data_IF_819404041387
#
_entry.id   IF_819404041387
#
_cell.length_a   1.000
_cell.length_b   1.000
_cell.length_c   1.000
_cell.angle_alpha   90.00
_cell.angle_beta   90.00
_cell.angle_gamma   90.00
#
_symmetry.space_group_name_H-M   'P 1'
#
loop_
_entity.id
_entity.type
_entity.pdbx_description
1 polymer ?
#
# COMPACT_ATOMS: atom_id res chain seq x y z
N UNK A 1 -10.39 11.76 6.64
CA UNK A 1 -9.71 12.85 6.32
C UNK A 1 -8.37 12.55 5.88
N UNK A 2 -8.08 13.36 4.07
CA UNK A 2 -6.81 12.84 3.69
C UNK A 2 -5.82 13.69 3.99
N UNK A 3 -4.51 13.45 4.67
CA UNK A 3 -3.84 14.84 4.72
C UNK A 3 -3.23 15.42 3.53
N UNK A 4 -2.92 16.48 3.82
CA UNK A 4 -2.37 17.76 2.61
C UNK A 4 -0.89 17.14 2.47
N UNK A 5 0.06 16.66 3.19
CA UNK A 5 1.32 16.27 3.35
C UNK A 5 1.25 14.62 3.59
N UNK A 6 2.46 14.09 2.55
CA UNK A 6 2.67 12.72 2.70
C UNK A 6 4.35 12.56 2.86
N UNK A 7 5.07 11.77 3.31
CA UNK A 7 6.78 11.29 3.23
C UNK A 7 6.88 10.49 1.97
N UNK A 8 8.06 10.55 1.73
CA UNK A 8 8.45 9.24 0.51
C UNK A 8 9.19 8.71 1.07
N UNK A 9 10.29 7.92 1.48
CA UNK A 9 11.34 7.35 1.09
C UNK A 9 12.10 7.12 0.07
N UNK A 10 12.98 7.55 0.26
CA UNK A 10 14.05 7.40 -1.16
C UNK A 10 14.60 5.69 -1.32
N UNK A 11 14.70 5.44 -0.45
CA UNK A 11 15.01 3.53 -0.51
C UNK A 11 13.87 3.00 -1.29
N UNK A 12 12.62 3.34 -0.95
CA UNK A 12 11.43 2.73 -2.07
C UNK A 12 11.44 3.07 -3.12
N UNK A 13 11.52 4.41 -3.70
CA UNK A 13 10.91 4.97 -4.86
C UNK A 13 12.05 4.95 -5.73
N UNK A 14 13.64 5.18 -5.42
CA UNK A 14 14.54 5.06 -6.03
C UNK A 14 15.31 4.00 -6.11
N UNK A 15 14.48 2.52 -5.48
CA UNK A 15 14.64 1.34 -5.62
C UNK A 15 14.71 0.68 -7.06
N UNK A 16 15.63 -0.14 -7.54
CA UNK A 16 15.19 -0.36 -9.19
C UNK A 16 14.28 -1.11 -9.21
N UNK A 17 13.32 -1.79 -8.23
CA UNK A 17 12.31 -2.88 -8.55
C UNK A 17 11.22 -1.87 -8.67
N UNK A 18 10.84 -0.62 -7.61
CA UNK A 18 10.31 0.31 -8.35
C UNK A 18 10.62 1.31 -9.95
N UNK A 19 11.01 1.29 -10.39
CA UNK A 19 12.46 1.98 -11.40
C UNK A 19 11.49 1.34 -12.60
N UNK A 20 11.75 -0.15 -12.28
CA UNK A 20 11.46 -1.33 -13.55
C UNK A 20 10.10 -1.17 -13.15
N UNK A 21 8.89 -0.31 -12.84
CA UNK A 21 7.86 -0.40 -13.56
C UNK A 21 7.58 0.36 -14.21
N UNK A 22 5.83 0.27 -15.00
CA UNK A 22 5.53 1.34 -15.65
C UNK A 22 5.56 2.57 -15.20
N UNK A 23 5.83 3.30 -15.95
CA UNK A 23 5.94 4.59 -15.69
C UNK A 23 4.39 5.06 -15.12
N UNK A 24 3.25 4.45 -15.58
CA UNK A 24 1.69 5.12 -15.29
C UNK A 24 1.88 4.12 -13.98
N UNK A 25 2.22 2.95 -13.52
CA UNK A 25 2.22 2.75 -12.38
C UNK A 25 3.02 2.98 -10.94
N UNK A 26 4.30 3.85 -11.45
CA UNK A 26 4.97 4.92 -10.60
C UNK A 26 4.33 5.78 -10.12
N UNK A 27 3.37 6.69 -11.32
CA UNK A 27 2.29 7.53 -11.21
C UNK A 27 1.49 7.21 -10.19
N UNK A 28 0.69 6.26 -10.52
CA UNK A 28 -0.45 5.88 -9.71
C UNK A 28 0.05 5.21 -8.38
N UNK A 29 1.05 5.16 -8.12
CA UNK A 29 1.63 4.80 -6.51
C UNK A 29 1.80 5.82 -5.70
N UNK A 30 1.92 7.22 -6.54
CA UNK A 30 2.25 8.25 -5.66
C UNK A 30 0.42 8.73 -5.47
N UNK A 31 -0.28 8.33 -6.30
CA UNK A 31 -1.60 9.21 -6.32
C UNK A 31 -2.28 8.25 -5.16
N UNK A 32 -1.47 6.77 -4.98
CA UNK A 32 -2.58 5.91 -4.07
C UNK A 32 -1.77 6.77 -2.42
N UNK A 33 -0.79 6.59 -2.76
CA UNK A 33 0.15 7.47 -1.19
C UNK A 33 -1.02 8.79 -1.17
N UNK A 34 -1.17 9.37 -1.76
CA UNK A 34 -1.53 10.88 -1.31
C UNK A 34 -2.78 10.89 -0.27
N UNK A 35 -3.21 9.71 -1.49
CA UNK A 35 -5.17 9.65 -0.82
C UNK A 35 -5.36 8.68 0.13
N UNK A 36 -4.02 8.04 0.50
CA UNK A 36 -3.84 6.77 1.31
C UNK A 36 -4.32 7.82 3.17
N UNK A 37 -5.06 6.97 4.17
CA UNK A 37 -5.82 7.70 5.52
C UNK A 37 -4.27 7.40 6.02
N UNK A 38 -4.30 7.46 7.30
CA UNK A 38 -2.81 7.74 7.98
C UNK A 38 -2.48 6.46 8.58
N UNK A 39 -3.09 5.11 8.21
CA UNK A 39 -2.69 4.16 8.19
C UNK A 39 -2.19 3.18 6.79
N UNK A 40 -1.95 3.96 5.86
CA UNK A 40 -1.81 3.67 4.40
C UNK A 40 -3.11 3.25 3.73
N UNK A 41 -4.36 2.94 4.03
CA UNK A 41 -5.59 2.03 3.45
C UNK A 41 -6.22 3.18 2.50
N UNK A 42 -6.31 2.82 1.15
CA UNK A 42 -7.12 3.66 0.49
C UNK A 42 -8.30 2.95 -0.52
N UNK A 43 -9.47 3.77 -0.42
CA UNK A 43 -10.37 2.60 -1.68
C UNK A 43 -9.94 3.02 -3.30
N UNK A 44 -9.57 2.08 -3.88
CA UNK A 44 -9.01 2.28 -5.52
C UNK A 44 -9.96 3.55 -6.06
N UNK A 45 -11.68 3.26 -5.99
CA UNK A 45 -12.15 3.72 -6.73
C UNK A 45 -11.94 5.21 -6.57
N UNK A 46 -12.00 5.95 -5.64
CA UNK A 46 -11.68 6.98 -5.20
C UNK A 46 -10.35 7.26 -5.81
N UNK A 47 -9.33 6.97 -6.25
CA UNK A 47 -8.15 7.53 -6.98
C UNK A 47 -8.35 7.13 -8.51
N UNK A 48 -8.94 6.05 -9.05
CA UNK A 48 -8.93 6.09 -10.25
C UNK A 48 -10.07 6.69 -10.91
N UNK A 49 -11.02 7.53 -9.98
CA UNK A 49 -11.92 8.63 -10.77
C UNK A 49 -11.16 9.62 -11.41
N UNK A 50 -10.08 9.97 -9.96
CA UNK A 50 -9.49 10.87 -10.46
C UNK A 50 -7.90 10.85 -11.68
N UNK A 51 -8.12 9.63 -11.24
CA UNK A 51 -6.69 9.24 -12.59
C UNK A 51 -7.11 8.31 -13.38
N UNK A 52 -7.19 8.89 -14.82
CA UNK A 52 -8.47 8.18 -15.42
C UNK A 52 -7.45 7.04 -16.27
N UNK A 53 -8.25 5.52 -16.18
CA UNK A 53 -7.78 4.62 -17.23
C UNK A 53 -6.54 3.61 -16.45
N UNK A 54 -5.93 3.67 -14.98
CA UNK A 54 -5.20 3.69 -14.75
C UNK A 54 -5.39 2.44 -13.94
N UNK A 55 -6.78 1.53 -13.66
CA UNK A 55 -7.17 0.69 -13.17
C UNK A 55 -6.57 -0.58 -13.69
N UNK A 56 -5.66 -1.13 -14.51
CA UNK A 56 -4.50 -2.44 -14.99
C UNK A 56 -3.18 -1.72 -14.90
N UNK A 57 -2.64 -0.18 -14.26
CA UNK A 57 -1.26 0.02 -13.85
C UNK A 57 -1.44 -0.49 -12.49
N UNK A 58 -3.11 -0.80 -11.59
CA UNK A 58 -2.72 -1.67 -10.17
C UNK A 58 -1.58 -2.98 -9.97
N UNK A 59 -1.80 -3.47 -11.62
CA UNK A 59 -1.30 -5.31 -11.26
C UNK A 59 0.23 -5.18 -10.76
N UNK A 60 1.04 -3.66 -11.52
CA UNK A 60 1.91 -4.47 -11.77
C UNK A 60 2.70 -3.96 -10.19
N UNK A 61 2.05 -2.59 -9.41
CA UNK A 61 2.20 -2.03 -8.17
C UNK A 61 2.24 -3.84 -7.21
N UNK A 62 0.76 -4.28 -7.60
CA UNK A 62 0.02 -5.49 -6.59
C UNK A 62 1.37 -6.55 -6.89
N UNK A 63 1.57 -7.17 -8.04
CA UNK A 63 2.68 -7.95 -8.48
C UNK A 63 4.26 -7.67 -7.36
N UNK A 64 4.29 -6.75 -7.80
CA UNK A 64 6.15 -5.89 -7.13
C UNK A 64 5.64 -6.05 -5.48
N UNK A 65 4.60 -6.17 -5.28
CA UNK A 65 4.34 -6.27 -3.82
C UNK A 65 4.31 -4.89 -3.16
N UNK A 66 4.25 -3.48 -3.83
CA UNK A 66 4.47 -2.29 -3.02
C UNK A 66 2.77 -2.09 -2.71
N UNK A 67 1.66 -2.78 -2.92
CA UNK A 67 0.50 -2.62 -2.73
C UNK A 67 -0.17 -3.84 -2.17
N UNK A 68 -0.97 -3.81 -1.55
CA UNK A 68 -2.13 -4.90 -0.73
C UNK A 68 -3.27 -4.98 -1.46
N UNK A 69 -4.08 -5.71 -2.07
CA UNK A 69 -4.94 -5.35 -2.66
C UNK A 69 -6.00 -6.23 -1.87
N UNK A 70 -7.72 -5.81 -1.29
CA UNK A 70 -7.73 -6.84 -0.52
C UNK A 70 -9.35 -6.88 -1.33
N UNK A 71 -10.20 -7.42 -1.25
CA UNK A 71 -11.85 -8.52 -2.35
C UNK A 71 -12.27 -7.16 -2.26
N UNK A 72 -12.40 -6.11 -0.91
CA UNK A 72 -12.93 -4.84 -0.89
C UNK A 72 -12.95 -4.04 -1.94
N UNK A 73 -11.82 -4.10 -2.55
CA UNK A 73 -11.32 -2.74 -3.45
C UNK A 73 -10.43 -1.81 -3.05
N UNK A 74 -10.64 -1.79 -1.34
CA UNK A 74 -9.36 -1.19 -0.53
C UNK A 74 -7.37 -1.90 -0.80
N UNK A 75 -6.99 -0.88 -0.71
CA UNK A 75 -5.45 -1.79 -1.00
C UNK A 75 -4.89 -0.78 0.07
N UNK A 76 -3.68 -0.95 0.66
CA UNK A 76 -2.97 -1.04 1.25
C UNK A 76 -1.21 -0.61 1.16
N UNK A 77 -0.80 0.68 1.39
CA UNK A 77 0.60 0.56 1.11
C UNK A 77 1.40 -0.06 1.64
N UNK A 78 1.97 -0.74 1.08
CA UNK A 78 3.16 -1.70 2.15
C UNK A 78 4.00 -1.20 2.94
N UNK A 79 4.60 -0.36 2.34
CA UNK A 79 5.20 0.26 2.71
C UNK A 79 5.21 1.52 3.67
N UNK A 80 3.52 1.44 4.20
CA UNK A 80 3.45 2.58 4.79
C UNK A 80 4.59 3.56 5.89
N UNK A 81 4.71 2.64 6.77
CA UNK A 81 5.39 2.71 7.98
C UNK A 81 6.96 3.49 7.63
N UNK A 82 7.11 3.04 6.65
CA UNK A 82 8.93 2.95 5.95
C UNK A 82 8.57 4.99 5.61
N UNK A 83 7.66 5.06 4.97
CA UNK A 83 7.71 6.35 4.18
C UNK A 83 6.83 7.56 5.07
N UNK A 84 6.34 6.95 6.19
CA UNK A 84 5.44 8.15 6.68
C UNK A 84 5.80 7.77 8.37
N UNK A 85 6.31 8.37 9.59
CA UNK A 85 6.62 8.19 10.24
C UNK A 85 5.04 9.19 11.35
N UNK A 86 3.87 7.99 12.19
CA UNK A 86 3.14 9.34 12.71
C UNK A 86 3.38 9.86 13.59
N UNK A 87 3.25 10.74 14.68
CA UNK A 87 3.16 11.02 15.79
C UNK A 87 2.32 10.88 16.67
N UNK A 88 1.86 9.82 17.53
CA UNK A 88 0.69 9.44 18.32
C UNK A 88 -0.50 10.37 18.90
N UNK A 89 -0.08 11.31 19.08
CA UNK A 89 -0.95 12.18 19.41
C UNK A 89 -1.75 13.20 18.23
N UNK A 90 -1.50 13.17 17.40
CA UNK A 90 -1.76 13.27 15.96
C UNK A 90 -2.73 12.19 15.29
N UNK A 91 -2.45 11.08 15.71
CA UNK A 91 -3.22 9.46 14.78
C UNK A 91 -4.21 9.97 14.93
N UNK A 92 -4.52 9.25 13.36
CA UNK A 92 -6.07 8.91 13.43
C UNK A 92 -6.45 7.68 13.17
N UNK A 93 -7.38 6.93 13.48
CA UNK A 93 -7.30 4.92 13.33
C UNK A 93 -7.91 4.90 11.92
N UNK A 94 -7.49 4.38 10.97
CA UNK A 94 -8.11 3.76 9.64
C UNK A 94 -9.59 3.22 10.08
N UNK A 95 -10.35 4.00 8.85
CA UNK A 95 -11.92 3.45 8.86
C UNK A 95 -11.84 2.19 8.21
N UNK A 96 -10.53 1.64 7.63
CA UNK A 96 -10.40 0.32 7.51
C UNK A 96 -9.94 -1.03 8.01
N UNK A 97 -11.02 -0.86 8.97
CA UNK A 97 -10.31 -1.89 9.89
C UNK A 97 -9.97 -3.29 9.75
N UNK A 98 -11.15 -3.27 9.08
CA UNK A 98 -11.73 -5.11 9.01
C UNK A 98 -10.06 -5.64 7.93
N UNK A 99 -9.53 -4.53 7.11
CA UNK A 99 -8.47 -4.84 6.18
C UNK A 99 -7.11 -5.05 6.89
N UNK A 100 -7.02 -3.90 8.36
CA UNK A 100 -6.00 -3.43 8.99
C UNK A 100 -5.79 -4.96 9.86
N UNK A 101 -6.95 -5.47 10.28
CA UNK A 101 -6.85 -6.76 11.25
C UNK A 101 -6.15 -7.71 10.65
N UNK A 102 -6.17 -7.40 9.18
CA UNK A 102 -5.58 -8.80 8.00
C UNK A 102 -4.46 -8.78 8.42
N UNK A 103 -3.73 -7.66 8.38
CA UNK A 103 -2.12 -7.18 8.66
C UNK A 103 -1.69 -7.75 9.35
N UNK A 104 -0.22 -7.19 9.56
CA UNK A 104 1.02 -7.42 10.60
C UNK A 104 1.86 -6.31 9.94
N UNK A 105 3.25 -5.72 10.94
CA UNK A 105 3.95 -4.91 10.29
C UNK A 105 5.47 -5.55 10.47
N UNK A 106 6.01 -5.43 9.85
CA UNK A 106 7.53 -6.33 9.63
C UNK A 106 8.51 -5.45 10.72
N UNK A 107 9.06 -5.71 11.09
CA UNK A 107 10.44 -5.13 12.11
C UNK A 107 10.71 -3.95 11.18
N UNK A 108 10.84 -3.76 9.99
CA UNK A 108 11.35 -2.60 8.93
C UNK A 108 10.10 -1.75 8.61
N UNK A 109 8.87 -1.50 9.38
CA UNK A 109 7.89 -1.26 8.92
C UNK A 109 6.87 -1.83 7.61
N UNK A 110 7.18 -2.92 7.15
CA UNK A 110 6.46 -3.02 6.37
C UNK A 110 5.13 -4.06 6.79
N UNK A 111 4.45 -3.79 6.03
CA UNK A 111 2.73 -4.20 6.12
C UNK A 111 2.74 -5.95 5.09
N UNK A 112 2.76 -7.07 5.83
CA UNK A 112 2.26 -8.21 4.88
C UNK A 112 1.46 -8.79 6.01
N UNK A 113 0.56 -9.67 5.16
CA UNK A 113 -0.60 -11.17 5.34
C UNK A 113 0.22 -11.98 5.55
N UNK A 114 -0.15 -12.43 7.12
CA UNK A 114 0.73 -13.57 7.77
C UNK A 114 0.51 -14.90 7.40
N UNK A 115 -0.95 -15.03 7.44
CA UNK A 115 -1.49 -16.35 6.81
C UNK A 115 -1.55 -16.65 5.19
N UNK A 116 -1.27 -15.48 4.49
CA UNK A 116 -0.86 -15.59 3.16
C UNK A 116 0.72 -16.39 2.94
N UNK A 117 1.11 -15.86 3.67
CA UNK A 117 2.43 -16.02 3.99
C UNK A 117 2.70 -17.50 3.99
N UNK A 118 2.09 -17.66 5.11
CA UNK A 118 2.27 -19.50 5.59
C UNK A 118 2.00 -20.37 4.51
N UNK A 119 0.72 -20.27 3.69
CA UNK A 119 -0.07 -21.48 3.09
C UNK A 119 0.94 -21.86 2.01
N UNK A 120 1.49 -20.99 1.09
CA UNK A 120 2.16 -21.84 0.11
C UNK A 120 3.34 -22.78 0.54
N UNK A 121 3.16 -22.72 1.85
CA UNK A 121 4.20 -24.03 2.09
C UNK A 121 3.22 -25.03 2.07
N UNK A 122 2.20 -24.72 2.44
CA UNK A 122 1.81 -25.69 2.46
C UNK A 122 0.94 -25.72 1.14
N UNK A 123 1.24 -25.40 1.24
CA UNK A 123 0.72 -25.67 0.24
C UNK A 123 1.65 -25.94 -0.03
N UNK A 124 1.97 -25.97 0.11
CA UNK A 124 2.53 -26.52 -0.19
C UNK A 124 3.11 -27.25 0.57
N UNK A 125 3.28 -27.38 0.65
CA UNK A 125 3.55 -27.39 1.30
C UNK A 125 3.93 -28.07 1.60
N UNK A 126 3.61 -27.16 1.88
CA UNK A 126 3.93 -27.51 2.29
C UNK A 126 3.76 -27.87 2.48
#
# INVERSE_FOLDING_TARGET
>A
MVARKRMFCSDITESDKFLDLPAKSQALYFHLCMRSDNDGFVDTKSVLRSVRRTERYLEPLIRAGFIIRFPSGVVCIADWWIHNAQPKWEYAVTVHMDELLQLEVSETGRYFIPNRQKQPEQAAGR
#
